data_IF_144730377303
#
_entry.id   IF_144730377303
#
_cell.length_a   1.000
_cell.length_b   1.000
_cell.length_c   1.000
_cell.angle_alpha   90.00
_cell.angle_beta   90.00
_cell.angle_gamma   90.00
#
_symmetry.space_group_name_H-M   'P 1'
#
loop_
_entity.id
_entity.type
_entity.pdbx_description
1 polymer ?
#
# COMPACT_ATOMS: atom_id res chain seq x y z
N UNK A 1 -5.60 -1.21 7.47
CA UNK A 1 -6.65 -1.92 6.55
C UNK A 1 -8.46 -1.67 6.28
N UNK A 2 -9.04 -1.18 7.57
CA UNK A 2 -10.53 -0.74 7.57
C UNK A 2 -10.60 0.07 6.23
N UNK A 3 -9.78 1.33 6.18
CA UNK A 3 -9.92 2.21 5.20
C UNK A 3 -9.31 1.80 3.35
N UNK A 4 -8.91 0.56 3.06
CA UNK A 4 -8.98 -0.49 2.17
C UNK A 4 -10.24 -0.57 1.52
N UNK A 5 -11.51 -1.45 2.07
CA UNK A 5 -13.09 -1.12 1.89
C UNK A 5 -13.45 -0.20 1.50
N UNK A 6 -12.83 0.90 1.82
CA UNK A 6 -13.96 2.34 1.75
C UNK A 6 -13.51 2.86 0.09
N UNK A 7 -12.37 3.42 0.30
CA UNK A 7 -11.53 4.73 -0.77
C UNK A 7 -10.57 3.61 -1.83
N UNK A 8 -10.55 4.17 -3.39
CA UNK A 8 -9.73 3.73 -3.92
C UNK A 8 -8.10 4.52 -3.34
N UNK A 9 -8.08 5.29 -2.91
CA UNK A 9 -6.58 6.37 -2.32
C UNK A 9 -6.93 6.97 -1.15
N UNK A 10 -6.42 6.60 -0.17
CA UNK A 10 -6.09 7.86 1.53
C UNK A 10 -5.35 8.81 1.32
N UNK A 11 -6.15 9.60 0.92
CA UNK A 11 -5.76 10.97 1.09
C UNK A 11 -4.94 11.53 1.67
N UNK A 12 -3.51 12.52 1.52
CA UNK A 12 -2.56 13.33 2.37
C UNK A 12 -2.88 13.41 3.95
N UNK A 13 -3.81 13.28 4.80
CA UNK A 13 -4.30 12.96 5.80
C UNK A 13 -3.30 13.76 6.93
N UNK A 14 -2.16 13.04 6.59
CA UNK A 14 -0.93 12.69 7.51
C UNK A 14 0.22 13.02 6.82
N UNK A 15 1.25 13.45 7.22
CA UNK A 15 2.81 14.09 6.80
C UNK A 15 3.58 12.69 6.26
N UNK A 16 3.24 11.27 7.03
CA UNK A 16 4.12 10.37 6.81
C UNK A 16 3.31 9.92 5.63
N UNK A 17 2.31 10.12 4.70
CA UNK A 17 2.02 10.13 3.62
C UNK A 17 3.40 10.17 2.36
N UNK A 18 3.43 11.02 2.48
CA UNK A 18 5.34 11.61 2.12
C UNK A 18 5.90 10.95 2.30
N UNK A 19 6.21 10.37 3.45
CA UNK A 19 7.62 9.31 3.68
C UNK A 19 7.41 8.35 2.73
N UNK A 20 6.26 8.16 2.30
CA UNK A 20 5.46 6.91 1.65
C UNK A 20 5.68 6.77 -0.22
N UNK A 21 6.10 8.09 -0.15
CA UNK A 21 6.05 8.31 -1.67
C UNK A 21 4.50 9.63 -2.53
N UNK A 22 3.99 9.63 -1.07
CA UNK A 22 2.95 10.47 -1.24
C UNK A 22 1.62 9.39 -1.29
N UNK A 23 0.63 10.02 -1.41
CA UNK A 23 -0.72 9.52 -1.32
C UNK A 23 -1.06 8.09 -1.21
N UNK A 24 -1.84 7.59 -0.38
CA UNK A 24 -1.46 5.95 -0.61
C UNK A 24 -2.74 5.31 -1.16
N UNK A 25 -2.38 4.20 -2.62
CA UNK A 25 -3.20 3.54 -3.35
C UNK A 25 -3.47 2.64 -2.78
N UNK A 26 -4.82 2.04 -3.00
CA UNK A 26 -5.51 1.10 -2.41
C UNK A 26 -5.53 -0.18 -3.93
N UNK A 27 -4.40 -0.73 -4.13
CA UNK A 27 -4.69 -1.67 -5.22
C UNK A 27 -5.79 -2.53 -5.90
N UNK A 28 -6.67 -2.84 -6.59
CA UNK A 28 -7.55 -3.74 -6.65
C UNK A 28 -7.83 -4.97 -6.33
N UNK A 29 -9.39 -5.08 -5.89
CA UNK A 29 -9.27 -6.86 -5.30
C UNK A 29 -8.67 -7.34 -6.26
N UNK A 30 -7.94 -8.78 -5.78
CA UNK A 30 -8.09 -10.32 -6.34
C UNK A 30 -7.54 -11.06 -5.42
N UNK A 31 -7.94 -12.36 -5.73
CA UNK A 31 -7.76 -13.57 -4.76
C UNK A 31 -6.49 -14.00 -4.46
N UNK A 32 -6.25 -13.61 -2.54
CA UNK A 32 -5.30 -14.00 -1.99
C UNK A 32 -3.61 -14.95 -2.79
N UNK A 33 -3.05 -14.92 -3.01
CA UNK A 33 -1.67 -15.69 -3.92
C UNK A 33 -2.13 -16.02 -4.99
N UNK A 34 -2.35 -14.84 -5.81
CA UNK A 34 -2.21 -14.95 -7.22
C UNK A 34 -1.38 -14.30 -7.60
N UNK A 35 -0.65 -14.39 -9.37
CA UNK A 35 -0.57 -13.09 -9.75
C UNK A 35 -0.83 -12.33 -10.23
N UNK A 36 -2.24 -11.81 -10.19
CA UNK A 36 -3.43 -11.09 -10.13
C UNK A 36 -2.91 -9.76 -8.96
N UNK A 37 -2.96 -10.07 -8.06
CA UNK A 37 -2.73 -9.70 -7.02
C UNK A 37 -1.84 -8.84 -6.75
N UNK A 38 -0.35 -9.84 -7.63
CA UNK A 38 0.91 -9.13 -7.27
C UNK A 38 0.91 -8.24 -8.09
N UNK A 39 0.53 -7.95 -9.75
CA UNK A 39 0.45 -7.17 -10.93
C UNK A 39 -0.33 -5.85 -10.34
N UNK A 40 -1.48 -6.05 -9.46
CA UNK A 40 -2.46 -4.93 -8.91
C UNK A 40 -1.43 -4.07 -7.76
N UNK A 41 -0.82 -4.85 -6.88
CA UNK A 41 0.29 -4.59 -5.95
C UNK A 41 1.31 -3.61 -6.37
N UNK A 42 2.10 -3.93 -7.72
CA UNK A 42 3.44 -3.50 -8.25
C UNK A 42 2.64 -2.07 -8.57
N UNK A 43 1.55 -1.82 -9.41
CA UNK A 43 1.22 -1.11 -9.93
C UNK A 43 0.72 0.01 -8.88
N UNK A 44 0.46 -0.13 -7.72
CA UNK A 44 -0.19 0.12 -6.84
C UNK A 44 0.73 0.95 -6.09
N UNK A 45 2.35 -0.02 -6.40
CA UNK A 45 3.46 0.85 -5.72
C UNK A 45 4.45 1.44 -6.38
N UNK A 46 3.92 1.79 -7.73
CA UNK A 46 4.84 2.86 -8.83
C UNK A 46 5.17 3.83 -8.09
N UNK A 47 6.37 4.31 -7.70
CA UNK A 47 7.02 5.31 -7.25
C UNK A 47 6.25 5.96 -6.44
N UNK A 48 6.22 4.75 -4.77
CA UNK A 48 5.85 4.23 -3.68
C UNK A 48 6.14 3.28 -2.95
N UNK A 49 6.71 3.56 -1.78
CA UNK A 49 6.59 2.48 -0.82
C UNK A 49 5.93 1.87 -0.09
N UNK A 50 4.73 1.94 0.05
CA UNK A 50 3.83 1.70 0.96
C UNK A 50 2.09 1.83 0.04
N UNK A 51 1.49 0.58 0.09
CA UNK A 51 0.28 0.69 -0.37
C UNK A 51 -0.85 -0.10 0.42
N UNK A 52 -2.18 -0.33 0.38
CA UNK A 52 -3.00 -0.69 0.62
C UNK A 52 -3.76 -1.59 -0.15
N UNK A 53 -4.09 -3.27 0.03
CA UNK A 53 -4.39 -4.31 -0.54
C UNK A 53 -5.97 -4.16 -0.52
N UNK A 54 -7.47 -4.27 -1.78
CA UNK A 54 -8.78 -4.02 -1.27
C UNK A 54 -9.28 -5.13 -0.50
N UNK A 55 -9.62 -4.82 0.56
CA UNK A 55 -10.44 -5.98 1.48
C UNK A 55 -9.54 -6.56 2.21
N UNK A 56 -7.94 -6.98 2.26
CA UNK A 56 -6.84 -7.56 2.31
C UNK A 56 -6.09 -6.83 3.59
N UNK A 57 -5.36 -6.01 3.36
CA UNK A 57 -4.42 -5.26 4.10
C UNK A 57 -3.62 -3.97 3.24
N UNK A 58 -2.25 -4.06 4.38
CA UNK A 58 -1.06 -3.19 3.75
C UNK A 58 0.23 -4.03 3.69
N UNK A 59 0.93 -3.35 2.57
CA UNK A 59 2.38 -3.73 2.25
C UNK A 59 3.38 -2.39 2.26
N UNK A 60 4.40 -2.64 2.65
CA UNK A 60 5.26 -1.60 2.60
C UNK A 60 6.47 -2.69 1.82
N UNK A 61 7.94 -1.71 2.02
CA UNK A 61 8.73 -2.19 1.65
C UNK A 61 9.90 -1.17 1.94
N UNK A 62 11.13 -1.75 2.20
CA UNK A 62 12.31 -0.68 2.45
C UNK A 62 13.65 -1.21 2.05
N UNK A 63 14.59 -0.49 2.37
CA UNK A 63 16.11 -1.52 2.29
C UNK A 63 16.76 -1.79 3.19
N UNK A 64 16.04 -1.90 4.43
CA UNK A 64 16.37 -3.00 5.26
C UNK A 64 15.08 -3.06 5.96
N UNK A 65 15.29 -4.33 6.93
CA UNK A 65 13.64 -4.70 7.45
C UNK A 65 13.64 -3.47 8.56
N UNK A 66 13.90 -2.90 9.39
CA UNK A 66 13.35 -1.58 10.02
C UNK A 66 13.15 -1.10 9.51
N UNK A 67 13.41 -0.27 8.19
CA UNK A 67 13.03 0.71 7.37
C UNK A 67 11.75 0.18 6.87
N UNK A 68 11.30 -1.18 6.31
CA UNK A 68 9.96 -1.56 5.80
C UNK A 68 9.17 -1.92 7.23
N UNK A 69 9.58 -2.28 7.96
CA UNK A 69 8.81 -2.03 9.39
C UNK A 69 8.05 -0.52 10.29
N UNK A 70 8.87 0.07 10.29
CA UNK A 70 8.63 1.65 10.51
C UNK A 70 7.30 2.46 9.39
N UNK A 71 7.69 1.37 8.21
CA UNK A 71 6.89 2.09 7.10
C UNK A 71 5.58 1.71 7.45
N UNK A 72 5.23 1.05 8.40
CA UNK A 72 4.06 0.60 8.77
C UNK A 72 3.28 0.81 9.77
N UNK A 73 3.82 1.78 10.43
CA UNK A 73 3.34 2.53 11.58
C UNK A 73 2.62 3.46 11.61
#
# INVERSE_FOLDING_TARGET
TAVSLLVPELPPVHYMTAALGGPVRVAPYAAYGTDELARGMLDALADRTGCLLRNHGTLTYGTSLDQAYDRTA
#
